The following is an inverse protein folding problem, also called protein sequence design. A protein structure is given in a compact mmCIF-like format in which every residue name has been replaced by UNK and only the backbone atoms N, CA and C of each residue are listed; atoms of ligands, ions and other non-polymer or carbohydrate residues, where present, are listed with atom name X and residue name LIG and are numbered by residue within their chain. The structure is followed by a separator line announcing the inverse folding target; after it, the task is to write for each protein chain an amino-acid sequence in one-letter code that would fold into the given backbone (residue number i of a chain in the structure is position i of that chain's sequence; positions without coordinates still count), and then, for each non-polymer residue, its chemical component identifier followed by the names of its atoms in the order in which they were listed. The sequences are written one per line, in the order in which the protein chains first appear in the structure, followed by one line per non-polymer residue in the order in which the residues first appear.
data_IF_968107804459
#
_entry.id   IF_968107804459
#
_cell.length_a   1.000
_cell.length_b   1.000
_cell.length_c   1.000
_cell.angle_alpha   90.00
_cell.angle_beta   90.00
_cell.angle_gamma   90.00
#
_symmetry.space_group_name_H-M   'P 1'
#
loop_
_entity.id
_entity.type
_entity.pdbx_description
1 polymer ?
#
# COMPACT_ATOMS: atom_id res chain seq x y z
N UNK A 1 1.96 -10.86 -13.87
CA UNK A 1 2.58 -10.28 -12.73
C UNK A 1 3.30 -8.81 -12.95
N UNK A 2 2.37 -8.02 -12.10
CA UNK A 2 2.88 -6.76 -12.24
C UNK A 2 4.85 -6.20 -12.46
N UNK A 3 5.50 -5.20 -12.68
CA UNK A 3 6.44 -5.11 -12.25
C UNK A 3 6.39 -3.79 -11.10
N UNK A 4 7.94 -3.47 -10.64
CA UNK A 4 7.99 -2.71 -9.82
C UNK A 4 7.36 -1.17 -10.37
N UNK A 5 8.16 -0.96 -11.18
CA UNK A 5 7.73 0.35 -11.82
C UNK A 5 6.01 0.96 -11.99
N UNK A 6 5.35 0.05 -12.90
CA UNK A 6 3.55 0.02 -12.45
C UNK A 6 3.44 -0.44 -11.35
N UNK A 7 3.32 -1.13 -10.42
CA UNK A 7 3.14 -1.10 -9.21
C UNK A 7 3.42 0.40 -8.27
N UNK A 8 4.24 1.28 -8.58
CA UNK A 8 4.91 2.11 -7.64
C UNK A 8 3.37 3.37 -8.27
N UNK A 9 3.61 3.32 -10.02
CA UNK A 9 2.74 4.06 -10.60
C UNK A 9 1.08 4.13 -9.96
N UNK A 10 0.94 2.29 -10.10
CA UNK A 10 -0.55 2.58 -9.47
C UNK A 10 -0.81 2.81 -7.92
N UNK A 11 0.45 2.56 -7.26
CA UNK A 11 0.10 2.94 -5.70
C UNK A 11 -0.25 4.39 -6.05
N UNK A 12 0.89 5.09 -6.23
CA UNK A 12 0.55 6.54 -6.44
C UNK A 12 -0.49 7.55 -6.73
N UNK A 13 -1.16 6.56 -7.53
CA UNK A 13 -2.37 7.12 -8.47
C UNK A 13 -3.50 6.90 -7.41
N UNK A 14 -3.52 5.47 -6.66
CA UNK A 14 -4.93 5.43 -5.40
C UNK A 14 -4.80 5.92 -4.46
N UNK A 15 -3.42 6.66 -3.79
CA UNK A 15 -2.85 7.51 -2.83
C UNK A 15 -3.69 9.22 -3.48
N UNK A 16 -3.54 9.43 -4.87
CA UNK A 16 -4.46 10.69 -4.79
C UNK A 16 -5.38 11.52 -4.61
N UNK A 17 -6.40 10.94 -4.29
CA UNK A 17 -7.34 11.03 -3.70
C UNK A 17 -7.74 11.55 -2.07
N UNK A 18 -6.83 10.45 -1.15
CA UNK A 18 -7.09 10.71 0.24
C UNK A 18 -5.68 11.00 0.92
N UNK A 19 -4.44 10.84 -0.16
CA UNK A 19 -3.60 11.40 0.91
C UNK A 19 -2.26 9.81 1.69
N UNK A 20 -3.64 9.04 1.63
CA UNK A 20 -3.14 7.83 2.68
C UNK A 20 -4.26 7.04 2.47
N UNK A 21 -3.51 5.66 2.83
CA UNK A 21 -4.31 4.13 2.41
C UNK A 21 -3.70 3.30 2.90
N UNK A 22 -4.45 2.06 4.01
CA UNK A 22 -3.94 1.16 4.73
C UNK A 22 -3.27 0.39 3.89
N UNK A 23 -2.17 -0.31 3.98
CA UNK A 23 -1.29 -0.97 3.37
C UNK A 23 -1.74 -2.20 2.51
N UNK A 24 -2.53 -3.02 3.25
CA UNK A 24 -3.20 -4.36 3.18
C UNK A 24 -4.20 -3.85 1.93
N UNK A 25 -5.30 -3.47 1.95
CA UNK A 25 -6.31 -2.74 0.97
C UNK A 25 -5.57 -2.56 -0.15
N UNK A 26 -4.59 -1.16 0.21
CA UNK A 26 -3.92 -1.09 -1.12
C UNK A 26 -2.95 -2.17 -1.96
N UNK A 27 -2.56 -2.84 -1.02
CA UNK A 27 -2.48 -3.71 -2.17
C UNK A 27 -3.16 -4.51 -3.14
N UNK A 28 -4.27 -4.97 -2.10
CA UNK A 28 -5.48 -5.37 -3.10
C UNK A 28 -5.75 -4.25 -4.23
N UNK A 29 -5.68 -3.14 -3.73
CA UNK A 29 -6.65 -2.17 -5.07
C UNK A 29 -5.51 -1.60 -6.06
N UNK A 30 -3.90 -2.47 -6.04
CA UNK A 30 -3.04 -1.86 -7.09
C UNK A 30 -3.04 -2.99 -7.93
N UNK A 31 -3.14 -4.26 -7.23
CA UNK A 31 -3.24 -5.91 -8.10
C UNK A 31 -4.35 -6.29 -8.32
N UNK A 32 -4.37 -7.30 -9.39
CA UNK A 32 -5.49 -8.71 -9.73
C UNK A 32 -4.93 -9.59 -8.84
N UNK A 33 -5.09 -9.70 -7.73
CA UNK A 33 -4.59 -11.14 -7.06
C UNK A 33 -4.87 -12.44 -7.04
N UNK A 34 -3.58 -13.06 -7.22
CA UNK A 34 -3.23 -14.35 -7.80
C UNK A 34 -3.10 -15.56 -6.35
N UNK A 35 -2.48 -15.11 -5.49
CA UNK A 35 -1.68 -15.62 -4.44
C UNK A 35 -0.29 -16.01 -4.98
N UNK A 36 0.23 -15.97 -6.11
CA UNK A 36 2.15 -15.75 -6.29
C UNK A 36 2.48 -14.82 -5.12
N UNK A 37 3.40 -15.24 -4.39
CA UNK A 37 4.05 -14.77 -3.44
C UNK A 37 4.78 -13.48 -3.50
N UNK A 38 5.19 -13.24 -4.96
CA UNK A 38 6.10 -12.33 -4.88
C UNK A 38 5.26 -11.48 -5.38
N UNK A 39 3.88 -11.12 -5.59
CA UNK A 39 3.02 -10.51 -5.50
C UNK A 39 3.46 -9.23 -4.50
N UNK A 40 3.26 -10.20 -3.23
CA UNK A 40 3.09 -8.49 -1.50
C UNK A 40 5.00 -8.44 -1.39
N UNK A 41 5.99 -9.20 -2.22
CA UNK A 41 7.31 -8.61 -2.54
C UNK A 41 7.90 -7.69 -3.22
N UNK A 42 6.83 -7.69 -4.44
CA UNK A 42 6.83 -6.71 -5.60
C UNK A 42 6.32 -5.66 -4.75
N UNK A 43 5.35 -5.48 -4.26
CA UNK A 43 5.16 -4.25 -3.24
C UNK A 43 5.54 -3.65 -2.20
N UNK A 44 6.20 -4.88 -1.51
CA UNK A 44 7.07 -4.32 -0.28
C UNK A 44 8.36 -3.23 -0.97
N UNK A 45 8.97 -4.03 -2.07
CA UNK A 45 9.91 -3.46 -2.49
C UNK A 45 9.71 -1.97 -3.03
N UNK A 46 8.56 -1.74 -4.01
CA UNK A 46 8.03 -0.83 -3.93
C UNK A 46 7.53 -0.17 -3.72
N UNK A 47 6.97 -0.13 -2.01
CA UNK A 47 7.48 1.14 -1.57
C UNK A 47 8.31 1.71 -0.41
N UNK A 48 9.23 0.10 -0.64
CA UNK A 48 11.09 0.74 0.01
C UNK A 48 11.48 2.14 -0.76
N UNK A 49 10.92 1.33 -2.12
CA UNK A 49 11.49 2.60 -3.51
C UNK A 49 11.39 3.41 -3.08
N UNK A 50 9.80 3.94 -3.08
CA UNK A 50 9.41 5.37 -3.05
C UNK A 50 9.11 5.98 -1.88
N UNK A 51 8.98 5.41 -0.61
CA UNK A 51 9.97 5.97 0.77
C UNK A 51 11.30 6.17 0.24
N UNK A 52 12.45 5.44 -0.32
CA UNK A 52 13.77 5.83 -0.40
C UNK A 52 13.52 7.42 -1.26
N UNK A 53 12.84 7.20 -2.40
CA UNK A 53 12.67 8.08 -3.07
C UNK A 53 11.69 9.81 -2.42
N UNK A 54 11.73 9.57 -1.34
CA UNK A 54 11.23 10.68 -0.28
C UNK A 54 9.27 10.87 -0.58
N UNK A 55 9.04 9.81 -1.71
CA UNK A 55 7.72 10.22 -2.11
C UNK A 55 6.25 9.77 -1.08
N UNK A 56 6.77 8.77 -0.47
CA UNK A 56 6.05 8.12 0.74
C UNK A 56 6.51 8.42 2.17
N UNK A 57 5.93 8.37 2.86
CA UNK A 57 5.81 8.18 4.56
C UNK A 57 4.92 6.64 4.80
N UNK A 58 5.89 6.44 6.13
CA UNK A 58 4.97 5.29 6.72
C UNK A 58 4.27 5.65 8.25
N UNK A 59 3.31 5.53 8.22
CA UNK A 59 2.82 5.35 9.25
C UNK A 59 1.96 4.06 10.01
N UNK A 60 1.20 4.60 11.46
CA UNK A 60 0.09 3.48 12.23
C UNK A 60 -1.24 3.81 12.36
N UNK A 61 -1.97 3.16 12.18
CA UNK A 61 -3.51 3.62 12.03
C UNK A 61 -4.59 2.76 12.67
N UNK A 62 -4.92 2.91 13.95
CA UNK A 62 -6.21 2.43 13.99
C UNK A 62 -7.42 3.13 14.97
N UNK A 63 -8.62 2.31 15.41
CA UNK A 63 -9.77 3.79 15.55
C UNK A 63 -9.25 3.87 17.05
N UNK A 64 -8.72 2.89 18.22
CA UNK A 64 -8.65 3.28 19.70
C UNK A 64 -7.59 4.94 19.76
N UNK A 65 -6.31 4.90 18.37
CA UNK A 65 -5.48 5.57 18.81
C UNK A 65 -4.90 6.69 17.43
N UNK A 66 -5.88 6.97 16.57
CA UNK A 66 -6.05 7.42 15.31
C UNK A 66 -4.34 7.25 14.76
N UNK A 67 -4.15 7.78 13.77
CA UNK A 67 -3.21 7.82 13.06
C UNK A 67 -1.61 8.15 13.74
N UNK A 68 -0.43 7.31 13.87
CA UNK A 68 0.81 7.25 14.72
C UNK A 68 1.82 7.45 13.19
N UNK A 69 2.17 8.59 12.89
CA UNK A 69 3.24 9.05 12.19
C UNK A 69 4.81 8.04 12.73
N UNK A 70 5.05 7.05 11.75
CA UNK A 70 6.67 6.37 12.12
C UNK A 70 7.74 7.18 11.93
N UNK A 71 8.99 7.26 12.66
CA UNK A 71 10.46 7.62 12.23
C UNK A 71 10.59 6.91 11.11
N UNK A 72 11.71 7.85 10.33
CA UNK A 72 12.48 7.54 9.37
C UNK A 72 12.85 5.43 8.89
N UNK A 73 13.30 4.76 10.29
CA UNK A 73 13.77 3.82 10.66
C UNK A 73 12.82 3.15 10.98
N UNK A 74 12.15 3.28 11.55
CA UNK A 74 10.48 2.70 12.37
C UNK A 74 9.73 2.34 10.99
N UNK A 75 9.47 2.98 9.86
CA UNK A 75 9.16 3.25 8.81
C UNK A 75 9.22 1.89 7.68
N UNK A 76 10.87 2.18 7.46
CA UNK A 76 11.71 1.27 7.11
C UNK A 76 11.64 -0.29 7.80
N UNK A 77 11.57 -0.17 8.81
CA UNK A 77 11.87 -1.89 9.41
C UNK A 77 10.42 -2.18 8.83
N UNK A 78 9.25 -1.36 8.99
CA UNK A 78 7.86 -1.73 8.85
C UNK A 78 6.85 -2.38 7.66
N UNK A 79 7.97 -1.70 6.64
CA UNK A 79 7.82 -2.18 5.11
C UNK A 79 8.69 -3.41 5.50
N UNK A 80 9.99 -3.48 5.44
CA UNK A 80 10.10 -4.97 5.62
C UNK A 80 9.58 -6.36 6.31
N UNK A 81 8.48 -5.88 6.45
CA UNK A 81 7.66 -6.82 7.41
C UNK A 81 6.51 -7.43 6.88
N UNK A 82 6.25 -6.49 5.59
CA UNK A 82 4.56 -6.52 4.99
C UNK A 82 4.33 -8.11 4.37
N UNK A 83 5.66 -8.34 3.37
CA UNK A 83 5.39 -9.54 2.69
C UNK A 83 5.06 -11.00 3.54
N UNK A 84 6.33 -10.77 4.56
CA UNK A 84 6.21 -12.06 5.44
C UNK A 84 4.75 -12.04 6.48
N UNK A 85 3.46 -11.56 6.41
CA UNK A 85 2.79 -11.11 7.10
C UNK A 85 1.40 -11.25 6.78
N UNK A 86 1.42 -10.86 4.95
CA UNK A 86 0.23 -11.19 4.16
C UNK A 86 0.51 -13.35 3.33
N UNK A 87 -1.10 -13.00 3.74
CA UNK A 87 -1.65 -14.20 3.82
C UNK A 87 -2.72 -14.22 2.68
N UNK A 88 -2.78 -15.07 1.40
CA UNK A 88 -3.91 -15.56 0.17
C UNK A 88 -4.69 -15.95 1.29
N UNK A 89 -5.77 -15.12 0.92
CA UNK A 89 -7.17 -16.16 1.04
C UNK A 89 -7.95 -16.39 -0.58
N UNK A 90 -7.70 -17.44 -0.76
CA UNK A 90 -8.03 -18.24 -2.11
C UNK A 90 -9.69 -18.19 -2.05
N UNK A 91 -10.53 -18.14 -1.12
CA UNK A 91 -11.87 -18.49 -0.89
C UNK A 91 -12.22 -16.60 -1.35
N UNK A 92 -11.76 -15.71 -0.60
CA UNK A 92 -12.36 -13.91 -1.11
C UNK A 92 -10.96 -13.73 -2.59
N UNK A 93 -10.33 -14.69 -2.94
CA UNK A 93 -8.99 -13.64 -3.80
C UNK A 93 -8.50 -12.60 -3.42
N UNK A 94 -8.04 -12.60 -2.18
CA UNK A 94 -7.32 -11.73 -1.55
C UNK A 94 -6.59 -11.56 -0.48
N UNK A 95 -5.45 -10.48 -0.43
CA UNK A 95 -4.20 -10.99 0.61
C UNK A 95 -5.00 -10.09 1.75
N UNK A 96 -4.70 -10.57 2.84
CA UNK A 96 -4.89 -10.83 3.82
C UNK A 96 -3.65 -10.16 5.13
N UNK A 97 -3.83 -9.31 6.10
CA UNK A 97 -2.69 -9.38 6.83
C UNK A 97 -3.00 -10.01 8.12
N UNK A 98 -2.07 -11.28 8.28
CA UNK A 98 -2.13 -11.78 9.46
C UNK A 98 -1.64 -11.45 10.85
N UNK A 99 -1.62 -9.95 10.90
CA UNK A 99 -1.76 -9.27 12.31
C UNK A 99 -3.12 -8.71 12.77
N UNK A 100 -3.88 -8.67 11.73
CA UNK A 100 -5.48 -8.49 11.88
C UNK A 100 -6.01 -10.09 12.59
N UNK A 101 -6.28 -9.56 13.60
CA UNK A 101 -7.38 -10.98 14.16
C UNK A 101 -8.41 -10.96 14.49
N UNK A 102 -9.17 -10.44 13.19
CA UNK A 102 -10.68 -10.23 13.10
C UNK A 102 -11.02 -8.82 14.31
N UNK A 103 -12.44 -9.40 14.28
CA UNK A 103 -13.31 -8.46 15.34
C UNK A 103 -12.72 -7.98 16.54
N UNK A 104 -13.11 -7.46 17.50
CA UNK A 104 -13.20 -6.13 16.78
C UNK A 104 -12.14 -5.63 15.81
N UNK A 105 -12.93 -4.83 14.14
CA UNK A 105 -12.12 -4.35 13.86
C UNK A 105 -11.47 -3.04 13.76
N UNK A 106 -10.36 -3.37 13.00
CA UNK A 106 -9.16 -1.72 12.93
C UNK A 106 -8.92 -1.19 14.88
N UNK A 107 -8.57 -2.15 15.58
CA UNK A 107 -9.00 -2.21 17.05
C UNK A 107 -6.82 -2.22 17.23
N UNK A 108 -5.95 -2.99 15.96
CA UNK A 108 -4.87 -3.37 16.20
C UNK A 108 -4.52 -2.10 15.13
N UNK A 109 -3.01 -1.24 15.51
CA UNK A 109 -2.53 -0.42 14.73
C UNK A 109 -1.91 -1.81 13.38
N UNK A 110 -2.39 -0.75 12.34
CA UNK A 110 -2.12 -1.39 10.94
C UNK A 110 -0.94 0.01 10.06
N UNK A 111 -0.19 -0.51 9.01
CA UNK A 111 1.05 0.09 8.61
C UNK A 111 -0.80 1.07 7.20
N UNK A 112 -0.31 2.55 7.74
CA UNK A 112 -0.96 3.11 6.73
C UNK A 112 0.11 3.49 6.01
N UNK A 113 0.24 4.26 4.65
CA UNK A 113 0.73 4.91 3.39
C UNK A 113 0.59 6.00 3.62
N UNK A 114 1.36 7.20 3.40
CA UNK A 114 1.25 7.90 3.46
C UNK A 114 1.79 9.52 2.10
N UNK A 115 1.14 9.85 1.61
CA UNK A 115 1.81 10.89 0.62
C UNK A 115 2.71 11.76 1.35
N UNK A 116 3.73 12.11 0.73
CA UNK A 116 4.73 13.56 0.65
C UNK A 116 3.84 13.98 -0.14
N UNK A 117 4.42 15.67 0.22
CA UNK A 117 3.78 16.91 -1.09
C UNK A 117 4.32 16.56 -2.38
N UNK A 118 5.74 15.73 -1.94
CA UNK A 118 6.76 15.52 -3.34
C UNK A 118 5.70 14.30 -4.03
N UNK A 119 5.47 13.24 -3.18
CA UNK A 119 4.57 12.06 -3.51
C UNK A 119 3.34 12.15 -4.29
N UNK A 120 2.20 13.62 -3.53
CA UNK A 120 1.24 14.19 -3.82
C UNK A 120 1.29 14.83 -5.29
N UNK A 121 2.38 15.45 -5.93
CA UNK A 121 2.47 16.32 -6.68
C UNK A 121 2.87 15.33 -7.87
N UNK A 122 4.08 13.83 -7.59
CA UNK A 122 3.73 12.58 -8.50
C UNK A 122 2.96 11.75 -8.65
N UNK A 123 1.32 11.79 -8.00
CA UNK A 123 0.19 11.15 -8.07
C UNK A 123 -0.46 12.66 -9.01
N UNK A 124 -0.63 13.14 -8.99
CA UNK A 124 -1.12 14.01 -9.71
C UNK A 124 -0.30 14.21 -11.57
N UNK A 125 0.55 13.95 -11.19
CA UNK A 125 1.24 14.06 -12.77
C UNK A 125 0.66 12.57 -13.49
N UNK A 126 1.02 11.26 -12.57
CA UNK A 126 0.63 9.68 -13.30
C UNK A 126 -0.64 10.54 -13.47
N UNK A 127 -1.79 10.23 -12.53
CA UNK A 127 -3.46 10.47 -13.33
C UNK A 127 -3.78 11.03 -14.00
N UNK A 128 -2.79 12.38 -13.94
CA UNK A 128 -3.00 13.72 -15.48
C UNK A 128 -2.44 12.77 -16.81
N UNK A 129 -1.65 12.21 -16.75
CA UNK A 129 -0.82 10.76 -17.91
C UNK A 129 -2.25 10.31 -18.50
N UNK A 130 -2.34 8.95 -17.06
CA UNK A 130 -2.78 7.71 -17.77
C UNK A 130 -4.26 7.80 -17.37
N UNK A 131 -4.83 8.55 -16.60
CA UNK A 131 -5.89 8.72 -16.07
C UNK A 131 -6.62 7.89 -14.69
N UNK A 132 -7.39 8.43 -13.78
CA UNK A 132 -7.90 7.08 -12.79
C UNK A 132 -7.75 5.60 -12.87
N UNK A 133 -7.18 4.54 -12.64
CA UNK A 133 -7.87 3.51 -12.15
C UNK A 133 -7.45 2.71 -14.08
N UNK A 134 -6.27 3.19 -14.57
CA UNK A 134 -6.12 3.40 -16.34
C UNK A 134 -5.70 1.46 -16.03
N UNK A 135 -5.50 0.98 -14.98
CA UNK A 135 -5.12 -0.92 -15.48
C UNK A 135 -6.42 -1.13 -14.68
N UNK A 136 -7.19 -0.90 -14.16
CA UNK A 136 -8.59 -1.61 -14.03
C UNK A 136 -9.49 -1.79 -15.66
N UNK A 137 -9.85 -3.35 -16.16
CA UNK A 137 -10.64 -3.33 -17.07
C UNK A 137 -11.64 -2.31 -17.23
N UNK A 138 -12.25 -1.56 -18.40
CA UNK A 138 -12.72 -1.28 -18.69
C UNK A 138 -14.14 -1.65 -18.53
N UNK A 139 -15.24 -1.57 -17.88
CA UNK A 139 -16.39 -2.22 -18.17
C UNK A 139 -17.13 -1.91 -19.30
#
# INVERSE_FOLDING_TARGET
MIDSEEMKKRILSVLEEAGNDDANPLLNTVIDPTGDPLEPEIFEMSLRELFSEGLIEMGMVSIPRGREALTSEEGLTEIGKLSAHYKFDAREGIWLDSRYGGPPYSQIPQPEVVLTDAGTKKSFEIVNQFGNDWWRPKL
#
